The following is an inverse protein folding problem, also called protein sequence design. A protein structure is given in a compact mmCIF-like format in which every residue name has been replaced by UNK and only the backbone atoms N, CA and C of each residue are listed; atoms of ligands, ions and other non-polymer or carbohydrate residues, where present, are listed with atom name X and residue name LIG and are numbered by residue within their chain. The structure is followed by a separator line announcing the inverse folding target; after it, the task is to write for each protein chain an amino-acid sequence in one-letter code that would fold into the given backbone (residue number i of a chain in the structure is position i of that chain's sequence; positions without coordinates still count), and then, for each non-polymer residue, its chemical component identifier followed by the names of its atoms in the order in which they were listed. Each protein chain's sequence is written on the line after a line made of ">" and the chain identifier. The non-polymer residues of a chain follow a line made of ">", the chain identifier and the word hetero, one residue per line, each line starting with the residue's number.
data_IF_650805665617
#
_entry.id   IF_650805665617
#
_cell.length_a   1.000
_cell.length_b   1.000
_cell.length_c   1.000
_cell.angle_alpha   90.00
_cell.angle_beta   90.00
_cell.angle_gamma   90.00
#
_symmetry.space_group_name_H-M   'P 1'
#
loop_
_entity.id
_entity.type
_entity.pdbx_description
1 polymer ?
#
# COMPACT_ATOMS: atom_id res chain seq x y z
N UNK A 1 -2.16 7.16 11.94
CA UNK A 1 -3.19 7.60 11.56
C UNK A 1 -3.70 9.03 11.64
N UNK A 2 -3.63 9.91 10.23
CA UNK A 2 -3.90 11.19 10.08
C UNK A 2 -5.61 11.11 9.97
N UNK A 3 -6.06 11.99 11.04
CA UNK A 3 -7.81 12.02 10.97
C UNK A 3 -8.24 13.57 10.39
N UNK A 4 -9.58 13.65 9.44
CA UNK A 4 -10.33 14.84 9.05
C UNK A 4 -9.59 15.64 10.15
N UNK A 5 -9.55 16.98 9.92
CA UNK A 5 -9.45 18.50 10.91
C UNK A 5 -8.27 18.20 11.81
N UNK A 6 -7.57 17.24 11.72
CA UNK A 6 -6.55 16.86 12.81
C UNK A 6 -5.39 18.05 11.98
N UNK A 7 -4.90 18.62 12.92
CA UNK A 7 -3.78 19.41 12.58
C UNK A 7 -2.55 19.17 11.80
N UNK A 8 -1.74 19.29 11.14
CA UNK A 8 -0.66 18.59 10.10
C UNK A 8 0.49 19.27 10.91
N UNK A 9 1.37 18.29 11.39
CA UNK A 9 2.28 18.16 12.08
C UNK A 9 3.68 17.58 11.26
N UNK A 10 4.89 18.32 11.31
CA UNK A 10 6.35 17.54 11.05
C UNK A 10 6.42 15.94 11.76
N UNK A 11 7.38 15.61 11.14
CA UNK A 11 7.77 14.50 12.24
C UNK A 11 8.75 14.93 13.69
N UNK A 12 8.73 16.32 14.13
CA UNK A 12 9.36 16.46 15.26
C UNK A 12 7.61 17.36 16.02
N UNK A 13 6.73 17.25 15.49
CA UNK A 13 5.64 17.74 16.04
C UNK A 13 5.61 19.32 15.61
N UNK A 14 6.02 19.73 15.06
CA UNK A 14 5.92 21.25 14.30
C UNK A 14 4.82 21.08 13.00
N UNK A 15 3.80 22.31 13.97
CA UNK A 15 2.98 22.68 13.05
C UNK A 15 3.26 23.26 11.86
N UNK A 16 2.74 22.42 10.75
CA UNK A 16 3.01 22.77 9.16
C UNK A 16 1.60 23.23 8.62
N UNK A 17 0.81 24.23 9.41
CA UNK A 17 -0.28 24.70 8.82
C UNK A 17 -1.68 23.95 8.02
N UNK A 18 -2.54 24.35 8.12
CA UNK A 18 -3.93 23.88 7.91
C UNK A 18 -3.97 22.31 8.92
N UNK A 19 -5.15 21.78 8.07
CA UNK A 19 -5.58 20.47 8.53
C UNK A 19 -5.42 19.16 7.58
N UNK A 20 -5.46 18.33 8.10
CA UNK A 20 -6.06 16.90 6.95
C UNK A 20 -6.95 17.32 6.38
N UNK A 21 -7.26 16.87 5.20
CA UNK A 21 -8.97 16.62 4.38
C UNK A 21 -9.44 15.61 4.16
N UNK A 22 -8.30 14.58 4.22
CA UNK A 22 -8.38 13.09 3.89
C UNK A 22 -7.91 12.47 5.17
N UNK A 23 -8.78 11.47 5.96
CA UNK A 23 -8.29 10.23 6.62
C UNK A 23 -6.74 9.52 6.38
N UNK A 24 -5.95 9.19 6.41
CA UNK A 24 -4.85 8.45 5.89
C UNK A 24 -4.06 7.38 7.25
N UNK A 25 -4.25 6.29 6.38
CA UNK A 25 -3.27 5.14 7.49
C UNK A 25 -2.19 4.73 6.69
N UNK A 26 -1.19 4.38 7.00
CA UNK A 26 0.34 3.73 6.33
C UNK A 26 0.61 3.05 7.49
N UNK A 27 0.74 1.59 7.16
CA UNK A 27 1.16 0.38 8.31
C UNK A 27 2.59 -0.17 7.18
N UNK A 28 3.62 -0.63 7.92
CA UNK A 28 4.39 -1.59 7.46
C UNK A 28 3.60 -3.13 7.67
N UNK A 29 3.58 -3.61 6.48
CA UNK A 29 2.80 -4.99 6.26
C UNK A 29 3.78 -6.32 6.32
N UNK A 30 4.83 -6.28 5.76
CA UNK A 30 5.74 -6.78 5.78
C UNK A 30 6.88 -6.06 6.21
N UNK A 31 7.85 -7.51 6.47
CA UNK A 31 9.52 -7.56 7.03
C UNK A 31 10.51 -7.89 5.36
N UNK A 32 11.27 -7.37 4.84
CA UNK A 32 12.16 -7.71 3.93
C UNK A 32 12.40 -9.61 3.99
N UNK A 33 12.87 -9.78 5.04
CA UNK A 33 13.60 -10.93 5.87
C UNK A 33 12.17 -12.24 5.39
N UNK A 34 10.91 -12.03 5.34
CA UNK A 34 9.75 -12.63 5.29
C UNK A 34 9.62 -13.22 4.54
N UNK A 35 10.44 -13.22 3.13
CA UNK A 35 9.93 -13.95 2.23
C UNK A 35 11.05 -13.63 0.94
N UNK A 36 11.16 -14.65 0.07
CA UNK A 36 12.15 -14.99 -0.77
C UNK A 36 11.79 -14.52 -2.23
N UNK A 37 10.81 -14.01 -2.57
CA UNK A 37 9.78 -13.59 -4.00
C UNK A 37 8.85 -12.46 -3.34
N UNK A 38 8.48 -11.67 -4.53
CA UNK A 38 7.82 -10.39 -4.22
C UNK A 38 6.25 -11.21 -4.01
N UNK A 39 6.29 -11.94 -5.21
CA UNK A 39 4.58 -12.24 -5.44
C UNK A 39 4.05 -13.63 -3.99
N UNK A 40 4.97 -14.23 -3.66
CA UNK A 40 4.68 -14.70 -2.27
C UNK A 40 4.13 -13.65 -1.20
N UNK A 41 4.77 -12.97 -1.37
CA UNK A 41 4.58 -11.85 0.03
C UNK A 41 3.08 -11.16 -0.34
N UNK A 42 2.93 -10.61 -1.65
CA UNK A 42 1.51 -10.15 -2.35
C UNK A 42 0.53 -11.44 -1.70
N UNK A 43 0.61 -12.63 -2.37
CA UNK A 43 -0.02 -13.81 -2.12
C UNK A 43 -0.71 -13.60 -0.84
N UNK A 44 0.34 -13.55 0.44
CA UNK A 44 0.32 -14.36 1.55
C UNK A 44 -1.13 -12.71 2.19
N UNK A 45 -0.25 -11.21 1.95
CA UNK A 45 -1.31 -10.21 2.22
C UNK A 45 -2.57 -10.65 1.53
N UNK A 46 -2.62 -10.52 0.48
CA UNK A 46 -4.08 -10.80 -0.31
C UNK A 46 -5.15 -12.03 0.55
N UNK A 47 -4.21 -12.54 0.46
CA UNK A 47 -5.09 -13.77 1.10
C UNK A 47 -5.35 -13.34 2.79
N UNK A 48 -4.26 -13.10 4.10
CA UNK A 48 -5.48 -12.21 4.81
C UNK A 48 -6.20 -11.30 4.75
N UNK A 49 -6.25 -10.16 3.85
CA UNK A 49 -6.93 -9.42 3.57
C UNK A 49 -7.70 -9.22 3.22
N UNK A 50 -8.20 -10.94 2.46
CA UNK A 50 -9.72 -11.54 2.20
C UNK A 50 -10.51 -11.71 2.77
N UNK A 51 -10.59 -11.47 4.41
CA UNK A 51 -11.10 -11.74 5.60
C UNK A 51 -11.86 -10.37 5.63
N UNK A 52 -11.45 -9.05 5.36
CA UNK A 52 -11.54 -8.08 5.40
C UNK A 52 -12.06 -6.75 4.04
N UNK A 53 -12.66 -7.90 3.08
CA UNK A 53 -12.79 -7.58 1.49
C UNK A 53 -14.07 -6.26 1.83
N UNK A 54 -14.99 -6.29 2.65
CA UNK A 54 -15.80 -5.64 2.82
C UNK A 54 -15.49 -4.28 3.23
N UNK A 55 -14.46 -4.09 3.85
CA UNK A 55 -13.93 -2.53 4.34
C UNK A 55 -12.95 -2.11 3.75
N UNK A 56 -12.28 -2.39 2.47
CA UNK A 56 -11.78 -2.05 1.59
C UNK A 56 -12.92 -1.71 0.10
N UNK A 57 -13.78 -2.56 0.16
CA UNK A 57 -14.93 -2.36 -0.98
C UNK A 57 -15.53 -1.02 -0.72
N UNK A 58 -15.67 -0.84 1.01
CA UNK A 58 -16.43 0.58 1.16
C UNK A 58 -15.87 1.75 1.43
N UNK A 59 -13.96 1.19 1.56
CA UNK A 59 -12.81 2.56 1.04
C UNK A 59 -13.15 2.78 -0.06
N UNK A 60 -13.40 2.38 -1.26
CA UNK A 60 -13.52 2.62 -3.17
C UNK A 60 -14.84 3.39 -2.87
N UNK A 61 -15.88 2.35 -2.55
CA UNK A 61 -17.25 3.19 -2.55
C UNK A 61 -17.35 5.01 -2.26
N UNK A 62 -16.27 5.14 -1.18
CA UNK A 62 -16.44 6.68 -0.31
C UNK A 62 -15.91 6.94 -1.25
N UNK A 63 -15.19 7.13 -2.75
CA UNK A 63 -14.22 7.50 -2.97
C UNK A 63 -12.66 7.22 -2.81
N UNK A 64 -12.12 6.74 -1.67
CA UNK A 64 -11.21 6.65 -0.87
C UNK A 64 -10.11 5.66 -2.04
N UNK A 65 -9.36 4.94 -1.29
CA UNK A 65 -7.72 4.47 -2.03
C UNK A 65 -6.87 3.07 -1.32
N UNK A 66 -6.97 2.23 -1.37
CA UNK A 66 -6.01 1.38 -0.64
C UNK A 66 -4.88 0.40 -1.09
N UNK A 67 -4.08 0.86 -1.29
CA UNK A 67 -2.85 0.13 -1.94
C UNK A 67 -1.36 -0.12 -0.99
N UNK A 68 -0.34 -0.87 -1.38
CA UNK A 68 0.51 -1.49 -1.36
C UNK A 68 1.73 -0.43 -1.81
N UNK A 69 2.46 0.35 -1.19
CA UNK A 69 3.40 0.86 -1.71
C UNK A 69 4.39 -0.24 -1.28
N UNK A 70 5.37 0.09 -3.08
CA UNK A 70 6.74 -0.53 -3.26
C UNK A 70 7.64 0.09 -3.66
N UNK A 71 8.85 0.42 -2.77
CA UNK A 71 10.33 0.97 -3.44
C UNK A 71 10.72 -0.33 -4.11
N UNK A 72 11.53 0.00 -5.45
CA UNK A 72 11.56 -0.98 -5.80
C UNK A 72 13.17 -0.49 -6.17
N UNK A 73 14.44 -1.51 -5.22
CA UNK A 73 16.04 -0.97 -5.69
C UNK A 73 16.21 -1.59 -6.61
N UNK A 74 16.63 -1.32 -7.91
CA UNK A 74 17.19 -2.27 -8.83
C UNK A 74 18.78 -1.73 -9.66
N UNK A 75 19.94 -2.31 -9.56
CA UNK A 75 21.18 -1.96 -10.40
C UNK A 75 21.41 -2.42 -11.69
N UNK A 76 20.30 -3.24 -11.99
CA UNK A 76 20.73 -4.20 -13.22
C UNK A 76 18.92 -4.42 -13.49
N UNK A 77 18.49 -5.35 -14.91
CA UNK A 77 17.61 -5.94 -14.82
C UNK A 77 16.79 -6.48 -14.04
N UNK A 78 15.94 -6.50 -13.43
CA UNK A 78 14.92 -6.58 -12.33
C UNK A 78 13.41 -7.01 -12.84
N UNK A 79 12.91 -7.53 -12.53
CA UNK A 79 10.76 -7.89 -12.57
C UNK A 79 10.72 -9.31 -12.19
N UNK A 80 9.05 -9.53 -11.70
CA UNK A 80 8.25 -10.26 -11.00
C UNK A 80 7.12 -10.13 -12.20
N UNK A 81 6.60 -11.52 -11.80
CA UNK A 81 4.93 -11.49 -12.60
C UNK A 81 4.37 -11.98 -11.56
N UNK A 82 3.20 -10.70 -11.45
CA UNK A 82 1.92 -11.06 -10.86
C UNK A 82 1.05 -11.95 -11.85
N UNK A 83 0.65 -13.28 -11.44
CA UNK A 83 0.03 -13.52 -12.30
C UNK A 83 -1.51 -13.23 -12.37
N UNK A 84 -2.50 -13.60 -13.23
CA UNK A 84 -4.18 -13.20 -13.62
C UNK A 84 -4.63 -13.43 -12.38
N UNK A 85 -4.49 -14.66 -11.66
CA UNK A 85 -5.01 -14.58 -10.54
C UNK A 85 -4.75 -13.92 -9.17
N UNK A 86 -3.56 -13.73 -8.71
CA UNK A 86 -3.35 -12.43 -8.11
C UNK A 86 -3.79 -11.28 -8.35
N UNK A 87 -4.00 -10.73 -9.65
CA UNK A 87 -4.13 -9.67 -10.05
C UNK A 87 -5.31 -9.64 -9.99
N UNK A 88 -6.34 -10.72 -10.27
CA UNK A 88 -8.07 -10.74 -10.15
C UNK A 88 -8.49 -10.46 -8.84
N UNK A 89 -7.28 -11.39 -7.77
CA UNK A 89 -7.33 -11.03 -5.99
C UNK A 89 -7.79 -9.56 -5.74
N UNK A 90 -6.54 -8.92 -6.18
CA UNK A 90 -6.61 -7.37 -6.18
C UNK A 90 -7.50 -6.46 -6.40
N UNK A 91 -7.97 -6.63 -7.82
CA UNK A 91 -8.97 -6.11 -8.49
C UNK A 91 -10.68 -6.30 -7.12
N UNK A 92 -10.47 -7.61 -6.92
CA UNK A 92 -12.05 -7.66 -6.01
C UNK A 92 -11.72 -7.16 -5.09
N UNK A 93 -10.67 -7.28 -3.96
CA UNK A 93 -10.49 -6.17 -2.77
C UNK A 93 -10.18 -4.71 -2.76
N UNK A 94 -10.35 -3.98 -4.50
CA UNK A 94 -9.75 -3.01 -4.28
C UNK A 94 -8.52 -2.20 -3.88
N UNK A 95 -7.42 -3.20 -4.08
CA UNK A 95 -6.66 -2.54 -3.58
C UNK A 95 -5.33 -2.42 -4.89
N UNK A 96 -4.49 -1.30 -5.08
CA UNK A 96 -3.86 -1.17 -5.73
C UNK A 96 -2.39 -1.21 -5.93
N UNK A 97 -1.41 -1.67 -6.82
CA UNK A 97 -0.32 -1.24 -6.54
C UNK A 97 0.26 -0.37 -7.11
N UNK A 98 1.43 0.71 -5.96
CA UNK A 98 2.33 1.66 -6.12
C UNK A 98 3.72 1.33 -6.16
N UNK A 99 4.20 1.35 -7.44
CA UNK A 99 5.33 1.24 -7.20
C UNK A 99 6.21 2.33 -7.77
N UNK A 100 7.61 2.73 -6.76
CA UNK A 100 8.48 3.52 -7.27
C UNK A 100 9.59 3.01 -7.34
N UNK A 101 10.22 2.93 -8.42
CA UNK A 101 11.27 2.31 -8.77
C UNK A 101 12.69 3.01 -8.77
N UNK A 102 14.17 3.00 -7.83
CA UNK A 102 14.89 3.29 -8.06
C UNK A 102 16.42 2.53 -8.63
N UNK A 103 16.64 3.56 -9.36
CA UNK A 103 17.59 2.59 -10.31
C UNK A 103 18.98 3.74 -9.53
N UNK A 104 20.41 2.55 -10.34
CA UNK A 104 21.97 3.59 -10.06
C UNK A 104 21.50 4.79 -11.13
N UNK A 105 22.28 5.67 -10.37
CA UNK A 105 22.42 6.88 -11.37
C UNK A 105 23.13 7.04 -12.53
#
# INVERSE_FOLDING_TARGET
>A
MNKINDLRVDNKGTLLGGVYEYSSFISRVCEKKDFKQFEEAVKKLLNEFSEHKELFQNIRQEGGSSEFFIGWFTGFNSGFILDYSLLKQMGELGIDLNFDIYGED
#
